data_IF_225300532358
#
_entry.id   IF_225300532358
#
_cell.length_a   1.000
_cell.length_b   1.000
_cell.length_c   1.000
_cell.angle_alpha   90.00
_cell.angle_beta   90.00
_cell.angle_gamma   90.00
#
_symmetry.space_group_name_H-M   'P 1'
#
loop_
_entity.id
_entity.type
_entity.pdbx_description
1 polymer ?
#
# COMPACT_ATOMS: atom_id res chain seq x y z
N UNK A 1 -11.37 -9.14 -4.38
CA UNK A 1 -10.97 -8.30 -4.22
C UNK A 1 -10.40 -7.50 -5.28
N UNK A 2 -11.08 -5.58 -5.63
CA UNK A 2 -10.55 -4.71 -6.24
C UNK A 2 -9.98 -4.03 -5.69
N UNK A 3 -8.65 -3.52 -6.18
CA UNK A 3 -7.81 -2.54 -5.87
C UNK A 3 -7.52 -1.39 -6.69
N UNK A 4 -8.02 -0.10 -6.11
CA UNK A 4 -7.97 1.20 -6.28
C UNK A 4 -7.14 2.57 -5.57
N UNK A 5 -6.58 3.02 -6.88
CA UNK A 5 -5.79 4.40 -5.84
C UNK A 5 -6.29 5.42 -5.91
N UNK A 6 -6.47 5.65 -4.69
CA UNK A 6 -6.70 7.45 -4.93
C UNK A 6 -5.87 8.11 -5.55
N UNK A 7 -6.01 9.97 -6.24
CA UNK A 7 -5.12 10.50 -6.96
C UNK A 7 -4.11 10.82 -6.38
N UNK A 8 -3.92 11.10 -4.81
CA UNK A 8 -2.97 11.25 -4.15
C UNK A 8 -1.64 9.78 -4.61
N UNK A 9 -2.13 8.98 -4.13
CA UNK A 9 -1.50 7.62 -4.55
C UNK A 9 -1.22 7.81 -5.72
N UNK A 10 -1.79 7.69 -7.21
CA UNK A 10 -1.87 7.72 -8.38
C UNK A 10 -0.46 8.76 -8.50
N UNK A 11 -0.45 9.42 -8.28
CA UNK A 11 0.44 11.13 -8.40
C UNK A 11 1.89 10.63 -7.69
N UNK A 12 1.90 9.81 -6.97
CA UNK A 12 3.14 9.21 -6.30
C UNK A 12 4.03 8.41 -7.19
N UNK A 13 3.52 7.80 -8.43
CA UNK A 13 3.82 7.07 -9.15
C UNK A 13 5.06 7.77 -10.15
N UNK A 14 4.48 9.17 -10.31
CA UNK A 14 5.74 9.86 -10.73
C UNK A 14 5.81 11.33 -10.14
N UNK A 15 5.61 11.79 -9.30
CA UNK A 15 5.93 12.36 -8.56
C UNK A 15 6.90 12.19 -6.98
N UNK A 16 7.72 10.93 -6.66
CA UNK A 16 8.59 10.92 -5.69
C UNK A 16 9.33 11.80 -5.73
N UNK A 17 9.91 12.18 -4.27
CA UNK A 17 11.08 13.13 -4.22
C UNK A 17 12.57 12.37 -4.42
N UNK A 18 13.05 13.47 -5.37
CA UNK A 18 14.34 12.88 -6.09
C UNK A 18 15.15 11.97 -5.19
N UNK A 19 15.91 10.97 -5.88
CA UNK A 19 16.73 9.96 -5.24
C UNK A 19 16.09 9.35 -4.31
N UNK A 20 14.73 9.20 -3.96
CA UNK A 20 13.87 7.83 -4.03
C UNK A 20 14.03 6.96 -4.87
N UNK A 21 13.80 5.58 -4.03
CA UNK A 21 14.38 4.45 -4.65
C UNK A 21 12.24 4.57 -5.82
N UNK A 22 12.65 3.94 -7.03
CA UNK A 22 11.39 4.08 -7.88
C UNK A 22 10.80 2.96 -7.53
N UNK A 23 9.23 2.93 -7.09
CA UNK A 23 7.86 2.14 -6.97
C UNK A 23 7.37 2.24 -8.10
N UNK A 24 6.85 0.65 -8.55
CA UNK A 24 6.09 0.66 -9.44
C UNK A 24 4.53 0.45 -9.04
N UNK A 25 3.64 0.39 -9.87
CA UNK A 25 2.38 -0.02 -9.31
C UNK A 25 2.40 -1.57 -9.03
N UNK A 26 3.33 -2.59 -9.86
CA UNK A 26 3.25 -4.06 -9.20
C UNK A 26 3.96 -3.60 -7.89
N UNK A 27 4.99 -3.32 -7.06
CA UNK A 27 5.53 -3.29 -5.70
C UNK A 27 4.51 -2.96 -4.51
N UNK A 28 3.41 -1.75 -5.08
CA UNK A 28 2.15 -1.55 -4.26
C UNK A 28 1.17 -2.90 -4.15
N UNK A 29 0.92 -3.59 -5.27
CA UNK A 29 -0.16 -4.72 -5.45
C UNK A 29 0.46 -5.80 -4.50
N UNK A 30 1.62 -6.20 -4.90
CA UNK A 30 2.36 -6.87 -4.11
C UNK A 30 2.59 -6.80 -2.69
N UNK A 31 2.61 -5.75 -2.02
CA UNK A 31 2.55 -5.29 -0.59
C UNK A 31 1.31 -5.24 -0.17
N UNK A 32 0.26 -5.34 -0.96
CA UNK A 32 -1.48 -5.29 -0.38
C UNK A 32 -1.39 -7.02 -0.53
N UNK A 33 -1.30 -7.75 -1.26
CA UNK A 33 -1.22 -8.96 -1.60
C UNK A 33 -0.40 -9.80 -0.84
N UNK A 34 0.55 -9.83 0.00
CA UNK A 34 1.69 -10.48 1.03
C UNK A 34 2.84 -9.83 1.29
N UNK A 35 2.45 -8.71 2.35
CA UNK A 35 3.14 -8.24 3.10
C UNK A 35 4.28 -8.83 3.48
N UNK A 36 5.57 -8.13 3.98
CA UNK A 36 6.41 -8.78 4.58
C UNK A 36 6.23 -8.27 6.34
N UNK A 37 5.35 -7.66 6.41
CA UNK A 37 4.90 -6.94 7.46
C UNK A 37 3.39 -6.03 7.32
N UNK A 38 2.48 -6.16 8.26
CA UNK A 38 1.15 -5.78 8.73
C UNK A 38 0.25 -5.03 9.33
N UNK A 39 0.14 -4.33 9.88
CA UNK A 39 -0.41 -3.32 10.89
C UNK A 39 -1.50 -2.58 10.51
N UNK A 40 -2.62 -3.36 12.08
CA UNK A 40 -4.22 -2.54 12.26
C UNK A 40 -4.67 -2.38 12.87
N UNK A 41 -3.64 -1.94 13.52
CA UNK A 41 -4.00 -1.28 15.04
C UNK A 41 -3.28 0.38 15.07
N UNK A 42 -2.23 0.78 14.42
CA UNK A 42 -1.59 2.05 14.51
C UNK A 42 -2.38 3.21 14.40
N UNK A 43 -3.09 3.34 12.95
CA UNK A 43 -3.96 3.91 11.99
C UNK A 43 -4.91 3.99 12.01
N UNK A 44 -6.35 2.97 12.87
CA UNK A 44 -7.54 2.88 12.40
C UNK A 44 -8.47 3.92 11.68
N UNK A 45 -9.31 3.72 10.83
CA UNK A 45 -9.44 2.76 10.22
C UNK A 45 -8.66 2.44 9.41
N UNK A 46 -7.39 2.84 8.65
CA UNK A 46 -6.13 2.10 7.96
C UNK A 46 -5.58 1.18 7.95
N UNK A 47 -5.05 0.29 7.21
CA UNK A 47 -4.40 -0.85 7.06
C UNK A 47 -3.03 -0.13 6.65
N UNK A 48 -1.92 -0.72 7.22
CA UNK A 48 -0.41 -0.23 7.09
C UNK A 48 0.25 -1.46 6.53
N UNK A 49 1.01 -1.50 5.50
CA UNK A 49 2.08 -2.61 4.91
C UNK A 49 3.09 -2.56 4.59
N UNK A 50 4.23 -3.10 4.44
CA UNK A 50 5.47 -3.27 4.56
C UNK A 50 5.94 -4.23 3.35
N UNK A 51 6.75 -3.79 2.52
CA UNK A 51 7.01 -4.92 1.84
C UNK A 51 8.61 -4.56 1.12
N UNK A 52 9.71 -5.18 1.38
CA UNK A 52 10.90 -5.03 0.79
C UNK A 52 10.64 -4.91 -1.01
N UNK A 53 11.78 -3.93 -1.34
CA UNK A 53 12.03 -3.54 -2.56
C UNK A 53 13.22 -3.95 -3.69
N UNK A 54 14.51 -4.13 -2.45
CA UNK A 54 15.52 -4.17 -1.81
C UNK A 54 16.12 -4.20 -1.28
N UNK A 55 17.44 -4.97 -0.88
CA UNK A 55 18.36 -5.60 0.59
C UNK A 55 18.29 -3.74 1.06
N UNK A 56 18.17 -2.65 0.89
CA UNK A 56 17.97 -1.74 2.08
C UNK A 56 17.14 -0.57 2.16
N UNK A 57 15.78 -1.37 1.11
CA UNK A 57 14.72 -0.33 1.05
C UNK A 57 13.49 -1.16 0.93
N UNK A 58 12.58 -0.90 2.09
CA UNK A 58 11.04 -1.22 1.69
C UNK A 58 10.21 -0.51 0.96
N UNK A 59 8.75 -0.53 0.10
CA UNK A 59 7.40 -0.14 0.06
C UNK A 59 7.12 0.56 1.43
N UNK A 60 6.34 1.28 2.11
CA UNK A 60 4.91 1.17 3.15
C UNK A 60 3.99 1.86 2.28
N UNK A 61 2.62 1.09 2.56
CA UNK A 61 1.45 1.21 1.39
C UNK A 61 0.47 1.30 2.78
N UNK A 62 -0.27 2.19 2.70
CA UNK A 62 -1.50 2.89 3.38
C UNK A 62 -2.65 2.40 2.92
N UNK A 63 -3.52 1.68 3.24
CA UNK A 63 -4.83 1.50 2.90
C UNK A 63 -6.13 1.60 3.36
N UNK A 64 -7.22 1.32 3.06
CA UNK A 64 -8.11 1.44 3.65
C UNK A 64 -9.35 -0.05 2.86
N UNK A 65 -9.50 -0.80 3.62
CA UNK A 65 -10.64 -1.99 3.23
C UNK A 65 -11.81 -1.70 3.19
N UNK A 66 -12.80 -1.77 2.27
CA UNK A 66 -14.49 -1.76 2.46
C UNK A 66 -15.38 -2.55 1.46
N UNK A 67 -16.27 -3.25 2.21
CA UNK A 67 -17.54 -4.18 1.38
C UNK A 67 -18.01 -3.39 -0.13
N UNK A 68 -17.83 -4.11 -1.32
CA UNK A 68 -18.46 -4.00 -2.50
C UNK A 68 -20.12 -4.79 -2.05
N UNK A 69 -21.04 -3.87 -1.67
CA UNK A 69 -22.16 -4.16 -1.32
C UNK A 69 -23.34 -3.72 -2.29
N UNK A 70 -24.03 -3.96 -3.30
CA UNK A 70 -25.34 -3.62 -3.85
C UNK A 70 -26.04 -4.42 -5.08
N UNK A 71 -24.94 -5.38 -5.37
CA UNK A 71 -25.75 -6.67 -6.28
C UNK A 71 -25.17 -8.07 -6.27
N UNK A 72 -25.44 -9.36 -5.62
CA UNK A 72 -25.53 -10.20 -6.03
C UNK A 72 -24.69 -10.58 -7.19
N UNK A 73 -23.16 -11.44 -6.47
CA UNK A 73 -22.66 -12.79 -6.49
C UNK A 73 -21.28 -12.79 -5.80
N UNK A 74 -20.71 -11.92 -5.73
CA UNK A 74 -19.25 -11.91 -4.67
C UNK A 74 -19.23 -10.52 -4.06
N UNK A 75 -18.96 -10.72 -2.62
CA UNK A 75 -18.48 -9.92 -1.72
C UNK A 75 -17.05 -9.69 -2.22
N UNK A 76 -17.20 -8.87 -2.99
CA UNK A 76 -15.47 -8.83 -3.56
C UNK A 76 -14.90 -7.26 -2.37
N UNK A 77 -14.08 -7.46 -1.49
CA UNK A 77 -13.32 -6.24 -0.98
C UNK A 77 -12.84 -5.39 -2.24
N UNK A 78 -13.14 -3.92 -1.56
CA UNK A 78 -12.22 -2.90 -2.44
C UNK A 78 -11.41 -2.82 -1.13
N UNK A 79 -10.11 -2.33 -2.05
CA UNK A 79 -8.61 -1.87 -1.17
C UNK A 79 -8.44 -0.45 -1.92
N UNK A 80 -9.02 0.65 -1.26
CA UNK A 80 -8.16 2.02 -1.85
C UNK A 80 -7.20 2.22 -1.05
N UNK A 81 -5.98 2.35 -2.12
CA UNK A 81 -4.98 3.13 -1.19
C UNK A 81 -4.94 4.53 -1.26
N UNK A 82 -4.25 4.61 -0.08
CA UNK A 82 -4.49 6.43 -0.03
C UNK A 82 -3.24 6.96 -0.33
N UNK A 83 -2.07 5.97 0.26
CA UNK A 83 -0.59 6.44 0.11
C UNK A 83 -0.03 5.49 0.33
N UNK A 84 1.50 5.99 -0.73
CA UNK A 84 2.74 5.18 -0.47
C UNK A 84 4.02 5.87 -0.44
N UNK A 85 4.77 5.07 0.23
CA UNK A 85 6.27 6.04 -0.02
C UNK A 85 7.29 4.55 0.24
N UNK A 86 9.00 4.64 -0.71
CA UNK A 86 9.50 3.69 0.24
C UNK A 86 10.17 4.46 1.01
N UNK A 87 10.83 3.65 1.56
CA UNK A 87 11.96 4.01 2.93
C UNK A 87 13.03 3.24 3.10
N UNK A 88 13.86 3.63 3.73
CA UNK A 88 15.23 2.56 4.28
C UNK A 88 14.42 1.90 5.53
N UNK A 89 15.16 0.27 4.74
CA UNK A 89 14.82 -0.64 6.39
C UNK A 89 15.06 -0.45 7.57
N UNK A 90 14.71 -0.76 8.72
CA UNK A 90 15.17 -0.43 10.24
C UNK A 90 14.34 1.35 10.38
N UNK A 91 13.95 1.93 9.39
CA UNK A 91 13.05 3.10 10.08
C UNK A 91 11.83 3.02 10.78
N UNK A 92 10.82 1.70 9.91
CA UNK A 92 9.96 1.72 11.18
C UNK A 92 10.15 0.15 12.28
N UNK A 93 10.91 -0.67 11.77
CA UNK A 93 11.38 -1.66 12.86
C UNK A 93 11.97 -1.11 14.45
N UNK A 94 11.03 -1.37 15.01
CA UNK A 94 11.30 -1.25 16.59
C UNK A 94 11.76 -2.26 17.14
#
# INVERSE_FOLDING_TARGET
MKIVFTRHAADKFTKLPPGSVKVKEEDVLEAIKNPDYQDTESDKPKIIVHKSLDIKHIVRVVYKRSLRSYTSKEENDIITVITFYPTKKGRYEK
#
